data_IF_825697055659
#
_entry.id   IF_825697055659
#
_cell.length_a   1.000
_cell.length_b   1.000
_cell.length_c   1.000
_cell.angle_alpha   90.00
_cell.angle_beta   90.00
_cell.angle_gamma   90.00
#
_symmetry.space_group_name_H-M   'P 1'
#
loop_
_entity.id
_entity.type
_entity.pdbx_description
1 polymer ?
#
# COMPACT_ATOMS: atom_id res chain seq x y z
N UNK A 1 0.55 11.22 -3.49
CA UNK A 1 -0.12 9.27 -2.74
C UNK A 1 0.86 8.22 -2.99
N UNK A 2 0.68 7.43 -4.36
CA UNK A 2 1.36 6.48 -4.83
C UNK A 2 2.89 6.38 -4.42
N UNK A 3 3.14 6.86 -4.85
CA UNK A 3 4.78 7.74 -4.13
C UNK A 3 5.08 7.57 -3.00
N UNK A 4 4.38 8.61 -2.39
CA UNK A 4 4.63 8.36 -0.63
C UNK A 4 4.69 7.07 -0.27
N UNK A 5 3.83 6.09 -0.59
CA UNK A 5 3.43 4.66 -0.32
C UNK A 5 4.90 3.81 -0.60
N UNK A 6 5.40 4.23 -1.84
CA UNK A 6 6.09 3.68 -2.45
C UNK A 6 7.83 4.10 -1.54
N UNK A 7 7.74 4.75 -1.50
CA UNK A 7 8.92 5.65 -0.51
C UNK A 7 8.66 5.16 0.97
N UNK A 8 8.05 4.52 1.42
CA UNK A 8 8.09 4.07 2.90
C UNK A 8 8.14 2.41 2.37
N UNK A 9 7.98 1.78 1.96
CA UNK A 9 7.98 0.16 1.02
C UNK A 9 9.31 0.37 1.05
N UNK A 10 9.89 1.10 0.35
CA UNK A 10 11.25 1.19 -0.59
C UNK A 10 12.24 1.25 1.04
N UNK A 11 11.90 2.29 1.59
CA UNK A 11 12.63 2.63 3.02
C UNK A 11 12.55 1.36 3.89
N UNK A 12 11.51 0.67 4.19
CA UNK A 12 11.18 -0.64 4.76
C UNK A 12 12.02 -1.59 4.63
N UNK A 13 11.72 -1.92 3.34
CA UNK A 13 12.63 -2.72 2.39
C UNK A 13 14.45 -2.93 2.89
N UNK A 14 15.13 -1.52 2.54
CA UNK A 14 15.88 -0.68 3.10
C UNK A 14 16.30 -1.22 4.51
N UNK A 15 15.45 -0.91 5.00
CA UNK A 15 16.30 -1.43 6.81
C UNK A 15 15.94 -2.35 6.85
N UNK A 16 14.95 -3.05 6.55
CA UNK A 16 15.07 -5.05 6.86
C UNK A 16 16.31 -5.21 6.26
N UNK A 17 16.81 -5.02 5.16
CA UNK A 17 18.05 -5.70 4.42
C UNK A 17 19.10 -5.53 5.09
N UNK A 18 19.07 -4.79 6.24
CA UNK A 18 20.08 -4.34 7.02
C UNK A 18 20.97 -2.80 6.60
N UNK A 19 20.34 -2.04 6.52
CA UNK A 19 20.65 -0.50 6.36
C UNK A 19 20.54 -0.24 7.46
N UNK A 20 21.31 0.44 7.98
CA UNK A 20 21.18 1.67 9.61
C UNK A 20 19.93 2.62 9.44
N UNK A 21 18.74 2.16 10.29
CA UNK A 21 17.65 3.10 10.14
C UNK A 21 17.96 4.49 10.69
N UNK A 22 17.64 5.71 10.30
CA UNK A 22 17.92 6.85 10.65
C UNK A 22 16.98 6.88 12.51
N UNK A 23 17.58 7.60 13.37
CA UNK A 23 17.05 7.59 14.71
C UNK A 23 15.24 7.80 14.56
N UNK A 24 15.05 8.42 14.04
CA UNK A 24 13.32 9.03 13.91
C UNK A 24 12.76 8.41 13.10
N UNK A 25 13.35 7.50 12.47
CA UNK A 25 12.54 6.21 11.85
C UNK A 25 11.83 5.36 12.71
N UNK A 26 10.20 4.62 12.20
CA UNK A 26 10.13 5.44 11.33
C UNK A 26 8.51 6.37 10.68
N UNK A 27 8.88 7.27 11.63
CA UNK A 27 7.89 8.49 11.88
C UNK A 27 7.50 9.17 10.69
N UNK A 28 8.76 9.91 9.98
CA UNK A 28 8.59 10.87 8.94
C UNK A 28 7.62 10.32 7.55
N UNK A 29 7.68 8.89 7.67
CA UNK A 29 7.42 8.03 6.42
C UNK A 29 6.26 8.62 6.99
N UNK A 30 5.73 7.68 7.62
CA UNK A 30 4.29 7.67 8.04
C UNK A 30 3.62 8.92 8.12
N UNK A 31 3.90 9.88 8.09
CA UNK A 31 3.63 11.30 8.85
C UNK A 31 3.25 12.09 7.55
N UNK A 32 4.78 11.19 6.48
CA UNK A 32 4.02 11.55 4.98
C UNK A 32 2.90 10.83 4.10
N UNK A 33 2.49 9.88 4.58
CA UNK A 33 1.57 8.70 4.24
C UNK A 33 0.29 9.66 4.56
N UNK A 34 0.21 9.93 6.08
CA UNK A 34 -0.72 10.18 6.99
C UNK A 34 -1.13 11.60 5.95
N UNK A 35 -0.31 12.85 6.11
CA UNK A 35 -0.66 13.88 5.04
C UNK A 35 -1.11 13.63 4.37
N UNK A 36 -1.12 12.77 3.29
CA UNK A 36 -1.56 12.41 2.00
C UNK A 36 -3.05 11.85 1.90
N UNK A 37 -3.10 11.40 3.18
CA UNK A 37 -4.21 10.26 3.14
C UNK A 37 -5.22 11.50 3.56
N UNK A 38 -4.72 12.74 4.44
CA UNK A 38 -5.72 13.96 4.92
C UNK A 38 -6.22 14.48 3.83
N UNK A 39 -5.09 14.70 2.64
CA UNK A 39 -5.80 15.34 1.17
C UNK A 39 -6.28 14.72 0.74
N UNK A 40 -6.55 13.07 0.59
CA UNK A 40 -7.41 12.33 0.06
C UNK A 40 -9.22 12.51 0.82
N UNK A 41 -9.31 11.95 2.11
CA UNK A 41 -10.06 12.46 2.62
C UNK A 41 -11.17 13.80 2.25
N UNK A 42 -10.27 14.64 2.21
CA UNK A 42 -10.67 16.28 1.94
C UNK A 42 -11.28 16.19 0.27
N UNK A 43 -10.65 15.70 -0.44
CA UNK A 43 -11.46 15.54 -1.88
C UNK A 43 -12.23 14.53 -1.80
N UNK A 44 -12.52 13.74 -1.06
CA UNK A 44 -13.48 13.16 -0.90
C UNK A 44 -15.60 13.89 -0.81
N UNK A 45 -14.92 14.55 0.64
CA UNK A 45 -15.80 15.39 1.07
C UNK A 45 -15.79 16.31 0.24
N UNK A 46 -15.15 16.88 -1.02
CA UNK A 46 -15.58 17.95 -2.18
C UNK A 46 -16.02 16.69 -3.26
N UNK A 47 -15.88 15.75 -3.70
CA UNK A 47 -16.63 14.62 -4.72
C UNK A 47 -17.98 14.52 -3.92
N UNK A 48 -18.05 14.46 -2.61
CA UNK A 48 -19.43 13.98 -2.36
C UNK A 48 -20.49 15.19 -2.39
N UNK A 49 -19.89 16.36 -2.09
CA UNK A 49 -21.19 17.90 -2.37
C UNK A 49 -21.33 17.62 -3.50
N UNK A 50 -20.15 17.52 -4.71
CA UNK A 50 -20.54 17.61 -5.70
C UNK A 50 -21.64 16.54 -6.46
N UNK A 51 -21.45 15.60 -5.42
CA UNK A 51 -22.76 14.60 -5.86
C UNK A 51 -24.33 15.10 -5.66
N UNK A 52 -24.12 15.71 -4.66
CA UNK A 52 -25.56 16.07 -3.61
C UNK A 52 -25.84 17.32 -4.63
N UNK A 53 -25.07 18.35 -5.31
CA UNK A 53 -25.25 19.47 -6.14
C UNK A 53 -26.27 19.25 -7.46
N UNK A 54 -27.15 19.62 -8.06
CA UNK A 54 -28.01 19.46 -9.31
C UNK A 54 -27.75 19.94 -10.20
N UNK A 55 -26.92 21.29 -10.24
CA UNK A 55 -26.21 21.63 -10.75
C UNK A 55 -25.19 21.40 -11.42
N UNK A 56 -24.57 20.11 -10.94
CA UNK A 56 -23.31 19.53 -11.03
C UNK A 56 -23.81 17.98 -12.06
N UNK A 57 -24.79 18.02 -11.36
CA UNK A 57 -25.58 16.62 -12.50
C UNK A 57 -24.24 15.92 -13.87
N UNK A 58 -24.10 16.65 -14.68
CA UNK A 58 -23.03 16.21 -15.93
C UNK A 58 -21.78 15.61 -15.28
N UNK A 59 -20.98 15.88 -13.88
CA UNK A 59 -20.01 15.36 -14.10
C UNK A 59 -19.88 14.65 -12.93
N UNK A 60 -21.24 13.88 -12.31
CA UNK A 60 -21.46 13.05 -11.34
C UNK A 60 -20.45 11.74 -11.63
N UNK A 61 -20.67 10.90 -12.66
CA UNK A 61 -19.82 9.69 -12.61
C UNK A 61 -18.73 10.31 -13.27
N UNK A 62 -18.12 11.51 -13.19
CA UNK A 62 -16.64 11.46 -13.04
C UNK A 62 -16.09 11.62 -11.63
N UNK A 63 -17.03 12.49 -10.93
CA UNK A 63 -16.79 12.56 -9.21
C UNK A 63 -17.47 10.90 -8.77
N UNK A 64 -18.11 10.39 -9.20
CA UNK A 64 -18.09 8.62 -8.70
C UNK A 64 -16.64 8.35 -8.54
N UNK A 65 -16.52 8.11 -9.91
CA UNK A 65 -14.94 7.27 -10.11
C UNK A 65 -13.59 7.73 -9.52
N UNK A 66 -13.96 8.92 -9.01
CA UNK A 66 -12.96 9.59 -8.50
C UNK A 66 -12.76 9.60 -6.91
N UNK A 67 -14.51 9.48 -6.26
CA UNK A 67 -14.59 8.52 -4.98
C UNK A 67 -13.66 7.32 -4.71
N UNK A 68 -14.39 6.57 -6.15
CA UNK A 68 -14.01 5.40 -5.73
C UNK A 68 -12.10 4.62 -5.29
N UNK A 69 -11.75 5.16 -7.06
CA UNK A 69 -10.36 5.78 -7.26
C UNK A 69 -9.58 6.00 -5.53
N UNK A 70 -10.29 6.98 -4.75
CA UNK A 70 -9.56 7.74 -3.64
C UNK A 70 -9.54 6.51 -2.48
N UNK A 71 -10.58 5.89 -2.52
CA UNK A 71 -10.94 4.81 -0.93
C UNK A 71 -10.01 3.61 -1.61
N UNK A 72 -9.74 3.19 -3.12
CA UNK A 72 -8.86 1.94 -2.91
C UNK A 72 -7.41 2.49 -2.89
N UNK A 73 -6.97 3.61 -2.87
CA UNK A 73 -5.87 4.32 -2.96
C UNK A 73 -5.52 4.60 -1.22
N UNK A 74 -6.53 4.70 -0.35
CA UNK A 74 -6.11 5.15 0.88
C UNK A 74 -6.58 3.61 1.50
N UNK A 75 -7.21 2.44 1.10
CA UNK A 75 -7.30 1.15 1.49
C UNK A 75 -5.21 0.75 1.19
N UNK A 76 -4.87 1.07 0.05
CA UNK A 76 -3.38 0.17 -0.14
C UNK A 76 -2.21 1.01 1.00
N UNK A 77 -2.67 2.31 0.89
CA UNK A 77 -1.40 2.95 2.16
C UNK A 77 -1.87 2.83 3.36
N UNK A 78 -3.39 2.41 4.15
CA UNK A 78 -3.91 1.43 5.26
C UNK A 78 -3.01 0.60 5.13
N UNK A 79 -2.95 -0.18 4.38
CA UNK A 79 -2.28 -1.60 4.41
C UNK A 79 -0.92 -1.60 4.15
N UNK A 80 -0.37 -0.82 3.59
CA UNK A 80 0.84 -0.49 3.52
C UNK A 80 1.83 0.04 4.85
N UNK A 81 0.85 1.19 5.77
CA UNK A 81 1.10 0.91 6.59
C UNK A 81 0.69 0.37 7.97
N UNK A 82 0.58 -0.72 8.02
CA UNK A 82 0.15 -1.95 8.95
C UNK A 82 0.83 -2.56 8.48
N UNK A 83 1.57 -2.79 7.45
CA UNK A 83 2.92 -4.08 7.20
C UNK A 83 4.01 -3.35 7.38
N UNK A 84 4.41 -2.00 7.32
CA UNK A 84 5.53 -1.45 8.03
C UNK A 84 5.94 -1.42 9.95
N UNK A 85 4.37 -1.56 10.14
CA UNK A 85 3.97 -1.91 11.71
C UNK A 85 4.55 -3.26 12.23
N UNK A 86 4.09 -3.70 11.23
CA UNK A 86 4.28 -5.79 10.90
C UNK A 86 5.81 -5.65 11.13
N UNK A 87 5.72 -5.26 10.44
CA UNK A 87 7.65 -6.07 10.27
C UNK A 87 8.25 -5.34 10.72
N UNK A 88 7.89 -3.79 11.52
CA UNK A 88 9.08 -2.92 12.37
C UNK A 88 8.41 -2.86 14.07
N UNK A 89 7.96 -3.91 14.10
CA UNK A 89 7.63 -4.53 15.64
C UNK A 89 8.68 -5.03 16.45
N UNK A 90 9.20 -4.55 17.42
CA UNK A 90 10.35 -4.56 18.27
C UNK A 90 11.25 -5.96 18.88
N UNK A 91 10.22 -6.93 18.49
CA UNK A 91 10.39 -8.33 18.60
C UNK A 91 11.48 -9.09 17.54
N UNK A 92 11.50 -7.95 16.11
CA UNK A 92 12.07 -8.02 15.24
C UNK A 92 13.30 -7.44 14.97
N UNK A 93 13.55 -6.26 15.83
CA UNK A 93 14.18 -5.35 15.40
C UNK A 93 15.64 -6.64 16.03
N UNK A 94 16.29 -6.86 15.31
CA UNK A 94 17.52 -7.65 15.49
C UNK A 94 17.42 -9.76 14.68
N UNK A 95 15.81 -9.84 14.33
CA UNK A 95 15.82 -11.01 13.46
C UNK A 95 16.20 -10.42 12.55
N UNK A 96 16.69 -11.17 11.56
CA UNK A 96 16.67 -11.30 9.66
C UNK A 96 15.30 -11.64 8.98
N UNK A 97 14.63 -10.37 8.81
CA UNK A 97 13.11 -11.29 7.95
C UNK A 97 13.54 -12.22 7.36
N UNK A 98 12.44 -12.76 6.85
CA UNK A 98 13.19 -14.15 5.72
C UNK A 98 12.84 -13.20 4.21
N UNK A 99 13.86 -13.56 3.63
CA UNK A 99 13.97 -13.42 2.12
C UNK A 99 12.66 -13.24 1.49
N UNK A 100 11.60 -14.33 1.69
CA UNK A 100 10.23 -14.00 0.51
C UNK A 100 9.86 -12.53 1.29
N UNK A 101 9.79 -12.46 2.22
CA UNK A 101 9.15 -11.34 2.67
C UNK A 101 9.82 -9.98 2.27
N UNK A 102 10.97 -9.63 2.32
CA UNK A 102 11.70 -8.66 1.41
C UNK A 102 11.39 -8.29 -0.10
N UNK A 103 11.40 -9.52 -0.73
CA UNK A 103 10.82 -9.56 -1.73
C UNK A 103 9.35 -8.94 -2.34
N UNK A 104 8.29 -9.82 -1.16
CA UNK A 104 7.11 -9.37 -1.22
C UNK A 104 6.73 -8.06 -0.99
N UNK A 105 7.62 -7.06 -0.42
CA UNK A 105 8.04 -5.86 -0.04
C UNK A 105 8.80 -4.87 -1.40
N UNK A 106 9.65 -5.45 -1.94
CA UNK A 106 9.83 -4.81 -2.82
C UNK A 106 9.40 -4.97 -4.51
N UNK A 107 8.42 -5.83 -4.57
CA UNK A 107 7.29 -6.28 -5.19
C UNK A 107 5.81 -5.10 -4.70
N UNK A 108 5.51 -5.20 -4.02
CA UNK A 108 4.93 -3.81 -3.51
C UNK A 108 5.06 -2.94 -3.74
N UNK A 109 6.35 -2.43 -3.49
CA UNK A 109 7.03 -1.32 -4.14
C UNK A 109 7.06 -0.63 -5.19
N UNK A 110 7.63 -1.51 -6.25
CA UNK A 110 7.87 -1.41 -7.64
C UNK A 110 6.88 -1.69 -8.20
N UNK A 111 5.79 -2.25 -7.85
CA UNK A 111 4.11 -2.25 -8.28
C UNK A 111 3.21 -0.94 -8.22
N UNK A 112 3.64 0.01 -6.65
CA UNK A 112 2.60 1.08 -6.61
C UNK A 112 3.95 2.17 -7.49
N UNK A 113 4.99 2.47 -7.71
CA UNK A 113 5.70 3.11 -8.51
C UNK A 113 5.48 3.11 -9.85
N UNK A 114 5.31 1.81 -10.71
CA UNK A 114 4.94 1.85 -12.09
C UNK A 114 2.82 1.82 -12.10
N UNK A 115 2.06 1.52 -11.33
CA UNK A 115 1.01 1.75 -11.29
C UNK A 115 0.13 2.63 -12.41
N UNK A 116 0.78 4.05 -11.99
CA UNK A 116 0.59 4.89 -12.94
C UNK A 116 0.92 5.11 -13.93
N UNK A 117 1.75 4.50 -14.89
CA UNK A 117 2.87 4.75 -15.94
C UNK A 117 2.70 3.27 -16.79
N UNK A 118 2.72 2.01 -16.08
CA UNK A 118 2.55 0.51 -17.00
C UNK A 118 1.45 -0.04 -16.09
N UNK A 119 0.04 -0.27 -16.00
CA UNK A 119 -0.88 -1.19 -15.38
C UNK A 119 -0.50 -2.39 -15.12
N UNK A 120 -0.06 -3.05 -16.16
CA UNK A 120 0.29 -4.39 -16.40
C UNK A 120 1.59 -4.66 -16.07
N UNK A 121 2.49 -4.13 -16.43
CA UNK A 121 3.66 -4.34 -15.07
C UNK A 121 3.42 -4.22 -13.33
N UNK A 122 2.48 -3.12 -12.88
CA UNK A 122 2.08 -3.15 -11.68
C UNK A 122 1.20 -4.07 -11.50
N UNK A 123 0.53 -4.96 -12.00
CA UNK A 123 -0.55 -6.09 -11.73
C UNK A 123 0.36 -7.07 -11.82
N UNK A 124 1.78 -7.27 -12.42
CA UNK A 124 2.76 -8.62 -12.72
C UNK A 124 3.34 -8.84 -11.07
N UNK A 125 3.45 -7.35 -10.74
CA UNK A 125 4.35 -7.03 -9.06
C UNK A 125 3.66 -7.45 -8.11
N UNK A 126 1.70 -6.94 -8.18
CA UNK A 126 0.74 -7.56 -7.64
C UNK A 126 0.47 -8.83 -7.08
N UNK A 127 0.48 -9.41 -8.51
CA UNK A 127 0.47 -10.93 -8.49
C UNK A 127 1.54 -11.70 -7.86
N UNK A 128 3.09 -10.92 -7.85
CA UNK A 128 4.15 -12.09 -7.33
C UNK A 128 4.11 -11.56 -6.30
N UNK A 129 3.67 -10.27 -5.84
CA UNK A 129 3.87 -10.03 -3.93
C UNK A 129 2.57 -11.65 -3.30
N UNK A 130 1.52 -11.45 -3.62
CA UNK A 130 0.11 -12.13 -3.65
C UNK A 130 0.72 -13.87 -3.62
N UNK A 131 1.85 -13.75 -4.77
CA UNK A 131 2.54 -15.75 -4.30
C UNK A 131 3.56 -15.71 -3.53
N UNK A 132 4.03 -14.73 -3.08
CA UNK A 132 4.87 -14.77 -1.66
C UNK A 132 3.97 -14.81 -0.51
N UNK A 133 2.99 -14.11 -0.18
CA UNK A 133 1.94 -14.12 0.74
C UNK A 133 1.41 -15.79 0.70
N UNK A 134 0.97 -16.54 -0.42
CA UNK A 134 0.65 -17.61 -0.35
C UNK A 134 1.60 -18.75 0.02
N UNK A 135 2.89 -18.17 -0.15
CA UNK A 135 4.06 -19.49 0.23
C UNK A 135 4.22 -19.02 1.66
N UNK A 136 4.31 -17.64 2.42
CA UNK A 136 4.11 -17.23 3.56
C UNK A 136 3.49 -18.12 4.10
N UNK A 137 2.40 -17.77 4.15
CA UNK A 137 1.28 -18.65 4.34
C UNK A 137 1.33 -20.27 4.93
N UNK A 138 1.41 -20.96 3.55
CA UNK A 138 1.80 -22.16 4.00
C UNK A 138 2.58 -22.83 4.75
N UNK A 139 3.96 -22.09 4.94
CA UNK A 139 4.85 -22.14 6.11
C UNK A 139 4.94 -21.74 6.78
N UNK A 140 4.05 -20.72 7.32
CA UNK A 140 3.94 -20.17 8.88
C UNK A 140 3.49 -21.28 9.55
N UNK A 141 4.47 -21.35 10.66
CA UNK A 141 4.32 -22.12 12.08
C UNK A 141 3.91 -21.04 13.49
N UNK A 142 3.55 -19.79 13.21
CA UNK A 142 3.22 -19.04 14.22
C UNK A 142 2.24 -18.03 14.36
N UNK A 143 1.44 -17.38 14.66
CA UNK A 143 0.33 -15.66 14.39
C UNK A 143 0.93 -15.01 14.08
N UNK A 144 2.18 -14.64 14.01
CA UNK A 144 3.26 -13.68 13.69
C UNK A 144 3.10 -13.91 12.24
N UNK A 145 3.49 -15.17 11.60
CA UNK A 145 3.91 -15.34 9.95
C UNK A 145 2.39 -15.44 9.53
N UNK A 146 1.72 -15.65 10.21
CA UNK A 146 0.47 -16.11 9.50
C UNK A 146 -0.30 -14.39 9.26
N UNK A 147 0.07 -13.71 10.19
CA UNK A 147 -0.26 -12.04 10.15
C UNK A 147 -0.02 -11.63 9.09
N UNK A 148 1.67 -11.75 9.08
CA UNK A 148 2.83 -11.35 7.68
C UNK A 148 1.97 -11.41 6.57
N UNK A 149 1.57 -12.65 6.46
CA UNK A 149 1.55 -13.13 4.87
C UNK A 149 -0.07 -13.01 4.54
N UNK A 150 -1.04 -12.60 6.13
CA UNK A 150 -2.15 -11.66 5.50
C UNK A 150 -2.30 -10.28 5.12
N UNK A 151 -1.45 -9.63 5.88
CA UNK A 151 -1.02 -8.24 5.40
C UNK A 151 -0.69 -8.04 4.18
N UNK A 152 0.70 -8.56 3.91
CA UNK A 152 1.12 -8.64 2.27
C UNK A 152 -0.08 -9.04 1.46
N UNK A 153 -0.97 -10.14 1.41
CA UNK A 153 -1.97 -10.23 0.84
C UNK A 153 -2.84 -9.19 0.95
N UNK A 154 -3.07 -8.39 1.53
CA UNK A 154 -3.70 -7.66 1.60
C UNK A 154 -3.44 -6.10 0.94
N UNK A 155 -2.14 -6.18 1.13
CA UNK A 155 -1.49 -4.90 0.83
C UNK A 155 -1.71 -5.09 -1.22
N UNK A 156 -1.42 -6.77 -1.68
CA UNK A 156 -0.90 -6.89 -3.44
C UNK A 156 -3.08 -7.09 -3.88
N UNK A 157 -3.45 -6.92 -2.60
CA UNK A 157 -5.15 -7.01 -3.14
C UNK A 157 -5.86 -5.45 -3.35
N UNK A 158 -5.49 -4.53 -2.09
CA UNK A 158 -5.73 -3.74 -2.76
C UNK A 158 -4.78 -2.55 -3.90
N UNK A 159 -3.89 -2.98 -3.88
CA UNK A 159 -2.56 -2.41 -5.52
C UNK A 159 -3.39 -3.04 -6.32
N UNK A 160 -3.95 -3.69 -6.59
CA UNK A 160 -4.80 -4.68 -7.76
C UNK A 160 -5.90 -3.76 -7.65
N UNK A 161 -7.37 -3.27 -6.65
CA UNK A 161 -7.45 -2.69 -6.81
C UNK A 161 -7.98 -1.31 -7.14
N UNK A 162 -6.09 -1.12 -7.29
CA UNK A 162 -5.93 0.62 -7.31
C UNK A 162 -5.69 0.47 -9.09
N UNK A 163 -4.98 -0.52 -9.35
CA UNK A 163 -4.85 -0.40 -10.70
C UNK A 163 -6.28 -1.08 -11.93
N UNK A 164 -7.03 -2.05 -11.54
CA UNK A 164 -8.28 -2.16 -11.88
C UNK A 164 -8.83 -1.49 -12.01
N UNK A 165 -9.10 0.19 -11.49
CA UNK A 165 -10.32 0.81 -11.01
C UNK A 165 -9.26 1.85 -12.26
N UNK A 166 -8.37 2.29 -12.56
CA UNK A 166 -7.70 3.21 -13.27
C UNK A 166 -8.23 2.72 -14.78
N UNK A 167 -7.90 1.49 -14.96
CA UNK A 167 -8.49 0.92 -16.37
C UNK A 167 -10.09 0.85 -16.69
N UNK A 168 -10.88 1.61 -16.10
CA UNK A 168 -12.42 1.43 -15.88
C UNK A 168 -12.39 2.83 -16.29
#
# INVERSE_FOLDING_TARGET
MLTAVHDVLVHTAGVIGGRAAAPEWPLPDIDSVDQQLGGLIQARIFARQTLLAPRRWGVRERAQRAERQTVCVALFAGSALHLVRVVTSPDDVGGQLSQPVCAAIDDLATGAAVAEADPAVAAAHAAAARRCAADLASVARNTKEIVLADVVRACADDLQQVIDLRQK
#
